data_IF_032067802282
#
_entry.id   IF_032067802282
#
_cell.length_a   1.000
_cell.length_b   1.000
_cell.length_c   1.000
_cell.angle_alpha   90.00
_cell.angle_beta   90.00
_cell.angle_gamma   90.00
#
_symmetry.space_group_name_H-M   'P 1'
#
loop_
_entity.id
_entity.type
_entity.pdbx_description
1 polymer ?
#
# COMPACT_ATOMS: atom_id res chain seq x y z
N UNK A 1 -31.32 31.44 -33.05
CA UNK A 1 -31.25 31.11 -32.08
C UNK A 1 -29.93 31.17 -32.25
N UNK A 2 -29.13 32.56 -32.47
CA UNK A 2 -28.05 33.22 -32.43
C UNK A 2 -28.07 34.57 -31.68
N UNK A 3 -28.43 34.98 -30.38
CA UNK A 3 -28.89 36.14 -29.68
C UNK A 3 -27.25 36.16 -29.18
N UNK A 4 -26.48 37.53 -29.42
CA UNK A 4 -25.61 37.85 -28.46
C UNK A 4 -25.69 38.12 -26.59
N UNK A 5 -25.39 37.22 -25.75
CA UNK A 5 -25.58 37.47 -24.49
C UNK A 5 -24.00 38.03 -23.96
N UNK A 6 -24.08 39.36 -23.66
CA UNK A 6 -23.27 40.30 -22.87
C UNK A 6 -22.77 39.79 -21.61
N UNK A 7 -21.63 39.42 -21.40
CA UNK A 7 -20.67 38.65 -19.91
C UNK A 7 -19.75 39.50 -19.61
N UNK A 8 -19.89 39.92 -18.67
CA UNK A 8 -18.72 40.51 -18.00
C UNK A 8 -17.43 39.69 -18.05
N UNK A 9 -15.79 40.05 -18.32
CA UNK A 9 -15.49 39.83 -18.68
C UNK A 9 -14.58 38.61 -17.38
N UNK A 10 -14.66 39.56 -16.33
CA UNK A 10 -14.38 38.78 -15.37
C UNK A 10 -14.47 37.30 -14.70
N UNK A 11 -16.34 37.56 -15.17
CA UNK A 11 -17.33 36.22 -14.97
C UNK A 11 -16.70 34.95 -16.02
N UNK A 12 -16.29 35.52 -17.23
CA UNK A 12 -16.36 34.70 -18.61
C UNK A 12 -14.67 33.83 -18.19
N UNK A 13 -13.98 34.82 -17.47
CA UNK A 13 -12.52 33.79 -16.87
C UNK A 13 -13.04 32.77 -15.90
N UNK A 14 -13.43 33.24 -15.10
CA UNK A 14 -13.64 32.39 -13.89
C UNK A 14 -14.77 30.71 -13.81
N UNK A 15 -15.35 31.33 -15.74
CA UNK A 15 -16.19 30.18 -16.25
C UNK A 15 -15.47 29.21 -16.89
N UNK A 16 -14.15 29.79 -17.55
CA UNK A 16 -13.22 29.09 -18.45
C UNK A 16 -12.66 28.10 -17.46
N UNK A 17 -11.85 29.25 -15.89
CA UNK A 17 -11.19 28.25 -15.39
C UNK A 17 -11.79 27.08 -14.66
N UNK A 18 -13.15 27.28 -14.08
CA UNK A 18 -13.98 25.85 -13.67
C UNK A 18 -14.10 24.87 -14.76
N UNK A 19 -14.14 25.58 -15.94
CA UNK A 19 -14.25 24.43 -16.97
C UNK A 19 -13.27 23.71 -17.37
N UNK A 20 -11.93 24.26 -16.99
CA UNK A 20 -10.23 23.87 -17.64
C UNK A 20 -10.28 22.93 -16.51
N UNK A 21 -10.67 23.23 -14.98
CA UNK A 21 -10.33 22.53 -13.79
C UNK A 21 -10.64 21.11 -14.04
N UNK A 22 -12.47 21.51 -13.86
CA UNK A 22 -13.17 19.86 -14.52
C UNK A 22 -13.13 19.41 -15.71
N UNK A 23 -12.23 19.74 -16.41
CA UNK A 23 -11.53 19.17 -17.99
C UNK A 23 -10.32 18.20 -17.44
N UNK A 24 -9.55 18.92 -16.83
CA UNK A 24 -8.16 18.32 -16.55
C UNK A 24 -8.34 17.46 -15.12
N UNK A 25 -9.14 17.29 -14.37
CA UNK A 25 -9.51 16.75 -13.18
C UNK A 25 -10.60 15.18 -14.02
N UNK A 26 -11.39 15.30 -14.47
CA UNK A 26 -12.65 14.26 -15.51
C UNK A 26 -11.56 13.25 -16.30
N UNK A 27 -10.85 14.11 -17.28
CA UNK A 27 -10.58 13.76 -18.65
C UNK A 27 -9.34 13.39 -18.45
N UNK A 28 -8.03 14.37 -18.12
CA UNK A 28 -6.71 13.94 -18.84
C UNK A 28 -6.15 13.21 -17.21
N UNK A 29 -6.59 13.55 -16.02
CA UNK A 29 -6.35 12.73 -14.50
C UNK A 29 -6.53 11.43 -14.64
N UNK A 30 -7.95 10.83 -15.05
CA UNK A 30 -7.83 9.25 -14.87
C UNK A 30 -7.22 8.63 -16.12
N UNK A 31 -6.79 9.40 -17.56
CA UNK A 31 -6.36 8.66 -18.61
C UNK A 31 -4.56 8.24 -18.05
N UNK A 32 -3.97 9.37 -17.66
CA UNK A 32 -2.79 9.67 -16.77
C UNK A 32 -2.74 8.79 -16.07
N UNK A 33 -3.61 8.27 -15.02
CA UNK A 33 -3.73 7.40 -14.12
C UNK A 33 -3.56 5.85 -14.14
N UNK A 34 -4.37 5.75 -15.28
CA UNK A 34 -4.67 4.44 -15.82
C UNK A 34 -2.97 3.92 -16.58
N UNK A 35 -2.45 5.17 -17.54
CA UNK A 35 -1.55 4.37 -18.48
C UNK A 35 -0.26 4.38 -17.21
N UNK A 36 -0.01 5.29 -16.30
CA UNK A 36 0.66 4.84 -15.39
C UNK A 36 0.73 3.61 -14.44
N UNK A 37 -0.61 3.17 -13.78
CA UNK A 37 -1.13 2.17 -13.69
C UNK A 37 -0.15 0.81 -14.92
N UNK A 38 -0.15 0.88 -15.59
CA UNK A 38 -0.57 -0.06 -16.95
C UNK A 38 1.43 -0.11 -16.83
N UNK A 39 1.89 1.18 -16.77
CA UNK A 39 3.08 0.89 -16.75
C UNK A 39 4.02 0.36 -15.44
N UNK A 40 3.63 0.89 -14.51
CA UNK A 40 4.01 0.50 -13.13
C UNK A 40 3.80 -1.96 -12.75
N UNK A 41 2.42 -1.91 -13.53
CA UNK A 41 2.54 -3.40 -13.38
C UNK A 41 3.50 -3.90 -14.53
N UNK A 42 3.60 -3.73 -16.08
CA UNK A 42 4.55 -4.09 -16.83
C UNK A 42 5.88 -4.09 -16.09
N UNK A 43 6.17 -2.85 -15.46
CA UNK A 43 7.64 -3.13 -14.64
C UNK A 43 7.43 -3.73 -13.64
N UNK A 44 6.65 -4.14 -12.63
CA UNK A 44 6.88 -4.91 -11.37
C UNK A 44 6.93 -6.52 -12.24
N UNK A 45 6.09 -6.64 -13.07
CA UNK A 45 6.43 -8.10 -13.87
C UNK A 45 7.73 -8.59 -14.29
N UNK A 46 8.35 -7.51 -14.71
CA UNK A 46 9.40 -7.36 -15.43
C UNK A 46 10.88 -7.55 -14.24
N UNK A 47 10.30 -7.18 -13.11
CA UNK A 47 11.28 -7.20 -11.87
C UNK A 47 11.17 -8.56 -11.48
N UNK A 48 9.68 -9.14 -11.26
CA UNK A 48 9.16 -9.91 -10.72
C UNK A 48 9.89 -11.74 -11.33
N UNK A 49 10.29 -11.48 -12.77
CA UNK A 49 11.02 -12.29 -13.44
C UNK A 49 12.48 -12.37 -12.96
N UNK A 50 12.94 -11.29 -12.40
CA UNK A 50 14.18 -11.66 -11.58
C UNK A 50 14.72 -11.60 -10.34
N UNK A 51 13.10 -11.59 -9.57
CA UNK A 51 13.42 -11.49 -7.95
C UNK A 51 12.93 -13.39 -7.85
N UNK A 52 13.87 -13.55 -6.79
CA UNK A 52 13.98 -14.71 -6.37
C UNK A 52 12.52 -15.62 -5.54
N UNK A 53 12.19 -14.14 -4.99
CA UNK A 53 10.69 -14.08 -4.70
C UNK A 53 9.73 -13.13 -5.36
N UNK A 54 8.54 -13.53 -6.20
CA UNK A 54 7.71 -12.58 -6.53
C UNK A 54 6.58 -12.00 -5.63
N UNK A 55 7.20 -10.45 -6.02
CA UNK A 55 6.24 -9.19 -5.31
C UNK A 55 4.61 -9.75 -5.69
N UNK A 56 3.92 -10.49 -4.39
CA UNK A 56 2.40 -10.77 -4.67
C UNK A 56 1.79 -9.45 -5.25
N UNK A 57 1.02 -9.22 -6.49
CA UNK A 57 0.26 -8.08 -6.28
C UNK A 57 -0.92 -7.70 -5.59
N UNK A 58 -1.15 -8.69 -4.45
CA UNK A 58 -1.91 -7.97 -3.21
C UNK A 58 -1.27 -6.76 -2.20
N UNK A 59 0.14 -6.76 -2.35
CA UNK A 59 1.21 -5.47 -2.49
C UNK A 59 0.99 -4.39 -3.06
N UNK A 60 0.47 -4.38 -4.12
CA UNK A 60 0.06 -3.35 -5.04
C UNK A 60 -1.62 -2.88 -4.87
N UNK A 61 -2.41 -4.04 -4.28
CA UNK A 61 -3.83 -3.19 -4.31
C UNK A 61 -3.90 -1.60 -3.75
N UNK A 62 -4.29 -0.91 -4.21
CA UNK A 62 -4.36 0.60 -3.32
C UNK A 62 -5.39 0.08 -2.06
N UNK A 63 -4.69 0.79 -0.66
CA UNK A 63 -5.26 0.76 0.80
C UNK A 63 -6.94 0.95 0.56
N UNK A 64 -7.38 2.24 -0.32
CA UNK A 64 -8.78 2.28 -0.83
C UNK A 64 -9.47 0.96 -1.57
N UNK A 65 -9.08 0.45 -2.35
CA UNK A 65 -9.24 -0.97 -2.63
C UNK A 65 -9.50 -2.45 -2.06
N UNK A 66 -8.34 -2.60 -0.99
CA UNK A 66 -8.41 -3.48 -0.25
C UNK A 66 -9.48 -3.20 1.22
N UNK A 67 -9.85 -2.00 1.15
CA UNK A 67 -11.15 -1.36 2.11
C UNK A 67 -12.49 -1.64 1.58
N UNK A 68 -12.17 -1.33 0.09
CA UNK A 68 -13.78 -1.52 -0.51
C UNK A 68 -14.12 -3.39 -0.13
N UNK A 69 -13.04 -3.55 -0.72
CA UNK A 69 -12.94 -5.44 -0.65
C UNK A 69 -13.71 -6.06 0.95
N UNK A 70 -12.98 -5.74 1.96
CA UNK A 70 -13.13 -5.93 3.05
C UNK A 70 -14.76 -5.68 3.79
N UNK A 71 -15.04 -4.20 3.18
CA UNK A 71 -16.63 -3.42 4.01
C UNK A 71 -17.86 -3.99 2.96
N UNK A 72 -17.46 -4.75 1.43
CA UNK A 72 -18.72 -5.34 0.90
C UNK A 72 -18.50 -6.52 1.09
N UNK A 73 -17.31 -7.29 1.59
CA UNK A 73 -17.52 -8.63 1.71
C UNK A 73 -18.83 -9.18 1.97
N UNK A 74 -19.13 -10.06 1.73
CA UNK A 74 -20.50 -10.92 2.55
C UNK A 74 -20.74 -11.19 3.68
N UNK A 75 -19.74 -11.43 4.74
CA UNK A 75 -19.13 -11.82 6.01
C UNK A 75 -19.34 -10.74 7.15
N UNK A 76 -18.55 -9.66 6.63
CA UNK A 76 -18.61 -8.15 6.84
C UNK A 76 -19.88 -7.36 6.78
N UNK A 77 -20.92 -7.62 5.59
CA UNK A 77 -21.80 -7.04 5.36
C UNK A 77 -23.32 -7.87 6.35
N UNK A 78 -23.16 -9.25 6.37
CA UNK A 78 -24.21 -9.70 7.07
C UNK A 78 -23.99 -9.07 9.09
N UNK A 79 -22.57 -9.05 9.09
CA UNK A 79 -21.89 -8.65 10.73
C UNK A 79 -22.18 -7.04 10.77
N UNK A 80 -22.64 -6.36 9.67
CA UNK A 80 -23.35 -4.98 9.91
C UNK A 80 -24.60 -5.25 10.17
N UNK A 81 -25.25 -5.94 9.23
CA UNK A 81 -26.85 -5.97 9.54
C UNK A 81 -27.24 -6.05 10.60
N UNK A 82 -26.34 -7.24 11.33
CA UNK A 82 -26.83 -8.12 12.64
C UNK A 82 -26.42 -6.62 13.59
N UNK A 83 -25.29 -5.95 13.85
CA UNK A 83 -25.03 -4.96 14.53
C UNK A 83 -26.09 -4.02 14.32
N UNK A 84 -26.48 -3.40 13.06
CA UNK A 84 -27.73 -2.68 12.88
C UNK A 84 -28.84 -2.64 13.59
N UNK A 85 -28.95 -4.32 13.81
CA UNK A 85 -30.67 -4.80 14.35
C UNK A 85 -30.32 -4.88 15.62
N UNK A 86 -29.19 -5.14 16.26
CA UNK A 86 -28.87 -5.37 17.80
C UNK A 86 -28.89 -3.88 18.29
N UNK A 87 -28.52 -3.15 18.37
CA UNK A 87 -28.15 -1.47 18.32
C UNK A 87 -29.60 -0.91 17.78
N UNK A 88 -30.67 -1.22 17.42
CA UNK A 88 -31.48 -0.45 16.74
C UNK A 88 -31.20 0.58 16.10
N UNK A 89 -30.23 1.05 15.43
CA UNK A 89 -29.34 1.54 14.50
C UNK A 89 -29.88 1.47 13.37
N UNK A 90 -29.84 2.33 12.12
CA UNK A 90 -29.61 2.69 10.36
C UNK A 90 -28.50 2.01 10.31
N UNK A 91 -28.94 1.06 8.70
CA UNK A 91 -27.37 0.19 8.57
C UNK A 91 -26.48 0.76 7.88
N UNK A 92 -27.13 2.11 7.64
CA UNK A 92 -26.40 3.47 7.02
C UNK A 92 -25.23 3.26 8.20
N UNK A 93 -25.41 3.76 9.42
CA UNK A 93 -24.94 4.14 9.87
C UNK A 93 -23.24 2.87 10.73
N UNK A 94 -24.15 1.72 10.86
CA UNK A 94 -23.21 0.82 11.17
C UNK A 94 -22.87 0.29 10.03
N UNK A 95 -22.73 0.70 8.36
CA UNK A 95 -21.76 0.89 7.73
C UNK A 95 -20.52 1.52 7.42
N UNK A 96 -20.93 2.75 7.88
CA UNK A 96 -19.98 3.49 8.04
C UNK A 96 -18.74 3.34 9.63
N UNK A 97 -19.50 3.06 10.29
CA UNK A 97 -18.86 2.15 11.33
C UNK A 97 -17.69 1.19 11.01
N UNK A 98 -18.35 0.51 10.01
CA UNK A 98 -17.23 -0.60 9.46
C UNK A 98 -16.17 0.11 8.78
N UNK A 99 -16.75 0.61 8.06
CA UNK A 99 -15.82 1.37 7.15
C UNK A 99 -14.78 2.15 8.03
N UNK A 100 -15.01 2.82 9.21
CA UNK A 100 -13.87 3.48 10.07
C UNK A 100 -12.95 2.56 10.37
N UNK A 101 -13.59 1.04 10.66
CA UNK A 101 -12.80 0.13 11.59
C UNK A 101 -11.93 -0.88 10.12
N UNK A 102 -12.55 -0.66 8.88
CA UNK A 102 -11.83 -1.20 8.01
C UNK A 102 -10.32 -0.25 7.78
N UNK A 103 -10.79 1.62 7.52
CA UNK A 103 -9.90 1.89 7.46
C UNK A 103 -8.43 1.60 8.34
N UNK A 104 -8.76 1.63 9.66
CA UNK A 104 -7.89 1.49 10.83
C UNK A 104 -7.26 0.33 10.67
N UNK A 105 -8.10 -0.63 10.51
CA UNK A 105 -7.03 -2.39 10.00
C UNK A 105 -6.55 -2.68 9.12
N UNK A 106 -6.88 -1.90 8.00
CA UNK A 106 -6.26 -1.93 6.43
C UNK A 106 -4.96 -1.50 6.33
N UNK A 107 -3.85 -2.11 6.12
CA UNK A 107 -2.61 -1.60 6.32
C UNK A 107 -1.97 -0.94 5.03
N UNK A 108 -1.39 0.10 5.28
CA UNK A 108 -0.82 0.99 3.81
C UNK A 108 0.77 0.36 3.94
N UNK A 109 1.13 -0.69 3.44
CA UNK A 109 2.38 -1.34 2.85
C UNK A 109 2.62 -0.60 1.75
N UNK A 110 3.85 0.29 1.54
CA UNK A 110 4.65 0.65 0.37
C UNK A 110 6.15 -0.25 0.83
N UNK A 111 6.10 -0.97 -0.09
CA UNK A 111 7.19 -1.67 -0.74
C UNK A 111 8.13 -0.70 -0.60
N UNK A 112 8.43 -0.08 -1.18
CA UNK A 112 9.37 1.21 -1.55
C UNK A 112 9.78 1.81 -0.57
N UNK A 113 9.11 2.33 0.62
CA UNK A 113 9.09 3.01 1.79
C UNK A 113 10.31 2.06 2.31
N UNK A 114 9.69 0.53 2.48
CA UNK A 114 10.40 0.06 3.87
C UNK A 114 11.40 -1.10 3.21
N UNK A 115 11.62 -1.41 1.90
CA UNK A 115 12.59 -1.81 1.46
C UNK A 115 14.10 -0.74 0.53
N UNK A 116 13.45 0.76 0.63
CA UNK A 116 14.17 1.08 -0.48
C UNK A 116 14.81 2.14 0.71
N UNK A 117 13.99 2.78 1.97
CA UNK A 117 14.48 3.67 2.37
C UNK A 117 14.48 3.21 4.09
N UNK A 118 13.41 2.39 4.62
CA UNK A 118 13.54 2.21 5.79
C UNK A 118 15.08 0.91 6.38
N UNK A 119 15.43 0.14 4.82
CA UNK A 119 16.32 -0.90 5.13
C UNK A 119 17.86 0.16 5.59
N UNK A 120 17.63 1.27 4.89
CA UNK A 120 19.38 2.08 5.02
C UNK A 120 19.39 3.33 6.28
N UNK A 121 18.02 2.97 6.78
CA UNK A 121 18.07 3.77 8.28
C UNK A 121 18.55 2.27 9.34
N UNK A 122 17.28 1.05 8.81
CA UNK A 122 17.59 0.13 9.75
C UNK A 122 19.23 0.10 9.99
N UNK A 123 19.49 -0.56 8.85
CA UNK A 123 21.31 -0.59 8.84
C UNK A 123 22.06 0.74 9.98
N UNK A 124 21.77 1.80 9.69
CA UNK A 124 22.67 2.82 9.82
C UNK A 124 22.56 3.21 11.62
N UNK A 125 21.56 2.76 11.99
CA UNK A 125 20.51 2.53 13.70
C UNK A 125 20.91 1.40 14.03
N UNK A 126 21.14 0.60 13.58
CA UNK A 126 21.81 -1.36 13.84
C UNK A 126 23.19 -0.35 14.30
N UNK A 127 24.14 -0.25 13.44
CA UNK A 127 25.40 -0.10 13.54
C UNK A 127 25.90 0.95 14.08
N UNK A 128 25.35 2.08 14.44
CA UNK A 128 25.02 2.88 15.61
C UNK A 128 25.40 2.53 16.84
N UNK A 129 24.25 1.81 16.84
CA UNK A 129 23.91 1.25 18.92
C UNK A 129 24.30 0.19 18.73
N UNK A 130 24.98 -0.69 18.17
CA UNK A 130 25.05 -2.28 18.10
C UNK A 130 26.38 -2.65 17.36
N UNK A 131 27.32 -3.88 17.64
CA UNK A 131 27.98 -4.33 17.00
C UNK A 131 27.68 -5.80 16.33
N UNK A 132 27.24 -5.40 15.30
CA UNK A 132 26.68 -6.48 14.54
C UNK A 132 27.72 -7.33 14.31
N UNK A 133 27.52 -8.51 14.44
CA UNK A 133 28.34 -9.74 14.01
C UNK A 133 27.31 -11.22 13.65
N UNK A 134 27.79 -11.44 12.07
CA UNK A 134 27.04 -12.50 12.21
C UNK A 134 28.02 -13.89 11.77
N UNK A 135 27.80 -15.16 11.71
CA UNK A 135 28.41 -16.05 11.92
C UNK A 135 28.95 -16.45 10.64
N UNK A 136 30.32 -16.83 10.36
CA UNK A 136 31.12 -16.89 9.05
C UNK A 136 30.37 -17.62 7.52
N UNK A 137 29.30 -18.27 8.22
CA UNK A 137 28.47 -19.06 6.86
C UNK A 137 27.35 -19.28 6.77
N UNK A 138 26.90 -17.49 7.17
CA UNK A 138 25.51 -17.48 7.34
C UNK A 138 24.67 -17.58 6.09
N UNK A 139 25.10 -16.61 5.26
CA UNK A 139 24.91 -16.10 3.82
C UNK A 139 24.80 -17.03 3.16
N UNK A 140 25.87 -18.15 3.11
CA UNK A 140 26.26 -19.19 2.31
C UNK A 140 24.80 -20.32 2.42
N UNK A 141 24.79 -20.50 3.46
CA UNK A 141 23.44 -21.52 4.12
C UNK A 141 22.36 -20.62 3.64
N UNK A 142 21.96 -19.42 3.63
CA UNK A 142 20.20 -18.58 3.83
C UNK A 142 20.62 -18.95 1.97
N UNK A 143 21.21 -18.87 1.01
CA UNK A 143 21.39 -19.10 -0.12
C UNK A 143 21.04 -20.46 -0.71
N UNK A 144 21.20 -21.41 -0.04
CA UNK A 144 21.42 -22.51 -0.38
C UNK A 144 19.95 -22.85 0.09
N UNK A 145 18.75 -22.05 0.80
CA UNK A 145 18.24 -22.58 1.31
C UNK A 145 16.76 -22.32 -0.24
N UNK A 146 16.02 -23.71 -0.80
CA UNK A 146 15.40 -23.58 -1.96
C UNK A 146 14.50 -22.48 -2.25
N UNK A 147 13.91 -21.68 -3.16
CA UNK A 147 13.47 -20.74 -3.13
C UNK A 147 11.56 -21.05 -2.71
N UNK A 148 11.26 -21.89 -2.98
CA UNK A 148 9.53 -22.74 -2.31
C UNK A 148 9.83 -22.88 -1.21
N UNK A 149 10.95 -23.00 -0.32
CA UNK A 149 10.82 -23.37 1.03
C UNK A 149 10.87 -22.39 2.09
N UNK A 150 9.93 -22.21 2.84
CA UNK A 150 9.71 -21.31 3.74
C UNK A 150 10.85 -21.43 5.39
N UNK A 151 11.51 -19.90 4.93
CA UNK A 151 12.65 -19.92 5.92
C UNK A 151 11.87 -19.22 7.29
N UNK A 152 12.41 -19.70 8.31
CA UNK A 152 11.67 -20.02 9.78
C UNK A 152 13.26 -19.01 10.37
N UNK A 153 12.71 -17.89 11.10
CA UNK A 153 13.95 -17.45 12.01
C UNK A 153 13.43 -17.87 13.18
N UNK A 154 14.29 -18.36 13.79
CA UNK A 154 13.76 -18.72 15.47
C UNK A 154 14.86 -17.56 16.12
N UNK A 155 14.29 -16.84 16.99
CA UNK A 155 15.10 -15.82 17.43
C UNK A 155 14.74 -15.48 19.05
N UNK A 156 15.56 -14.98 19.55
CA UNK A 156 15.58 -14.78 21.33
C UNK A 156 14.74 -13.33 20.82
N UNK A 157 13.90 -12.78 21.92
CA UNK A 157 13.68 -11.49 21.89
C UNK A 157 14.18 -10.59 23.56
N UNK A 158 14.92 -9.89 23.11
CA UNK A 158 15.32 -8.98 23.96
C UNK A 158 15.40 -7.71 23.90
N UNK A 159 14.96 -6.71 22.89
CA UNK A 159 14.50 -5.51 22.44
C UNK A 159 13.46 -5.41 21.01
N UNK A 160 12.69 -4.23 21.27
CA UNK A 160 12.31 -3.54 19.89
C UNK A 160 13.37 -3.42 19.23
N UNK A 161 14.74 -3.03 19.06
CA UNK A 161 15.59 -3.44 17.96
C UNK A 161 15.62 -4.55 17.47
N UNK A 162 15.15 -6.13 17.90
CA UNK A 162 15.25 -7.46 17.44
C UNK A 162 14.70 -7.33 15.70
N UNK A 163 13.31 -6.76 15.79
CA UNK A 163 12.65 -6.67 14.92
C UNK A 163 13.92 -5.97 14.09
N UNK A 164 13.66 -5.31 13.97
CA UNK A 164 14.84 -3.77 13.07
C UNK A 164 16.43 -4.82 12.68
N UNK A 165 16.88 -5.83 13.39
CA UNK A 165 17.71 -6.09 13.01
C UNK A 165 17.56 -7.37 12.23
N UNK A 166 16.61 -8.66 12.56
CA UNK A 166 16.24 -9.13 11.68
C UNK A 166 15.54 -8.81 10.68
N UNK A 167 15.33 -7.60 10.50
CA UNK A 167 14.80 -7.26 9.00
C UNK A 167 15.62 -6.87 7.87
N UNK A 168 16.91 -6.39 8.94
CA UNK A 168 18.17 -6.06 7.99
C UNK A 168 18.66 -7.43 7.76
N UNK A 169 19.12 -8.36 8.74
CA UNK A 169 19.82 -9.60 8.32
C UNK A 169 19.10 -10.43 6.78
N UNK A 170 17.58 -10.76 7.22
CA UNK A 170 16.81 -11.32 6.32
C UNK A 170 16.35 -10.22 4.63
N UNK A 171 16.53 -8.97 4.65
CA UNK A 171 16.94 -8.57 3.61
C UNK A 171 18.81 -8.55 2.77
N UNK A 172 19.21 -8.81 3.50
CA UNK A 172 20.58 -9.18 3.15
C UNK A 172 20.76 -10.44 2.39
N UNK A 173 19.46 -11.44 2.86
CA UNK A 173 19.30 -12.61 2.12
C UNK A 173 18.38 -12.95 1.20
N UNK A 174 18.06 -11.64 1.08
CA UNK A 174 16.58 -11.67 -0.14
C UNK A 174 16.80 -10.94 -1.52
N UNK A 175 17.92 -10.03 -1.16
CA UNK A 175 18.40 -9.03 -2.47
C UNK A 175 19.58 -9.57 -3.25
#
# INVERSE_FOLDING_TARGET
MTQTIELPIWLFVLIMMFAAVTALSHFLLPSVRWYFRRRLQKAVTRLNERLTRPIEPFKLARRYDMIQRLIYDPAVTKAIVDHAKAEKIPENVAFQEASRYAREIVPSFSAFAYFGFGIRIARWLANALYDVRTGPNNDAALKSVPSDATVIFVMNHRSNMDYLLVTYLAAQASA
#
